data_IF_693207143122
#
_entry.id   IF_693207143122
#
_cell.length_a   1.000
_cell.length_b   1.000
_cell.length_c   1.000
_cell.angle_alpha   90.00
_cell.angle_beta   90.00
_cell.angle_gamma   90.00
#
_symmetry.space_group_name_H-M   'P 1'
#
loop_
_entity.id
_entity.type
_entity.pdbx_description
1 polymer ?
#
# COMPACT_ATOMS: atom_id res chain seq x y z
N UNK A 1 28.31 3.26 41.78
CA UNK A 1 26.57 3.48 42.43
C UNK A 1 26.22 3.23 41.45
N UNK A 2 25.43 2.33 40.81
CA UNK A 2 24.55 2.40 39.69
C UNK A 2 22.91 1.98 39.56
N UNK A 3 22.89 2.99 39.51
CA UNK A 3 21.20 2.34 39.34
C UNK A 3 20.57 3.36 38.36
N UNK A 4 19.48 3.44 37.19
CA UNK A 4 19.11 4.16 36.31
C UNK A 4 18.84 2.66 35.40
N UNK A 5 18.03 2.18 35.64
CA UNK A 5 16.66 1.57 34.73
C UNK A 5 15.12 1.90 34.56
N UNK A 6 15.80 2.65 33.59
CA UNK A 6 14.95 3.43 32.33
C UNK A 6 14.25 2.33 31.97
N UNK A 7 12.81 2.18 32.78
CA UNK A 7 11.47 1.36 32.05
C UNK A 7 11.24 1.81 30.61
N UNK A 8 11.24 1.14 29.82
CA UNK A 8 10.71 1.90 28.39
C UNK A 8 9.18 1.11 28.06
N UNK A 9 8.33 2.40 28.28
CA UNK A 9 7.30 2.25 28.77
C UNK A 9 6.80 2.24 26.64
N UNK A 10 6.15 0.90 25.96
CA UNK A 10 6.02 0.85 24.54
C UNK A 10 4.72 1.30 24.44
N UNK A 11 4.38 2.70 25.12
CA UNK A 11 2.56 2.92 24.77
C UNK A 11 3.09 4.15 24.02
N UNK A 12 3.42 4.55 23.09
CA UNK A 12 2.89 5.34 22.30
C UNK A 12 1.34 5.36 21.26
N UNK A 13 1.10 6.79 21.50
CA UNK A 13 -0.58 6.66 20.83
C UNK A 13 -0.80 6.34 19.85
N UNK A 14 -1.16 5.68 19.40
CA UNK A 14 -1.78 4.48 17.95
C UNK A 14 -2.04 5.63 17.28
N UNK A 15 -1.83 6.13 15.69
CA UNK A 15 -2.58 6.93 15.16
C UNK A 15 -3.68 7.92 15.32
N UNK A 16 -3.88 8.99 15.50
CA UNK A 16 -5.58 9.71 15.65
C UNK A 16 -6.54 9.78 15.05
N UNK A 17 -6.22 8.44 13.80
CA UNK A 17 -7.11 8.77 12.78
C UNK A 17 -7.89 6.77 13.40
N UNK A 18 -7.35 6.26 13.94
CA UNK A 18 -7.84 4.82 14.24
C UNK A 18 -8.73 5.10 16.21
N UNK A 19 -8.23 6.77 16.95
CA UNK A 19 -9.03 6.34 17.52
C UNK A 19 -11.02 6.83 18.12
N UNK A 20 -11.06 7.18 16.85
CA UNK A 20 -12.45 7.71 16.84
C UNK A 20 -13.49 6.67 15.61
N UNK A 21 -12.78 5.48 16.18
CA UNK A 21 -14.04 4.08 15.95
C UNK A 21 -14.81 3.97 16.80
N UNK A 22 -16.04 3.87 16.94
CA UNK A 22 -16.55 3.49 18.23
C UNK A 22 -16.73 1.98 19.19
N UNK A 23 -16.17 1.06 17.69
CA UNK A 23 -15.73 -0.23 18.00
C UNK A 23 -14.65 -0.90 17.38
N UNK A 24 -13.92 -1.46 18.49
CA UNK A 24 -12.43 -1.55 18.87
C UNK A 24 -11.99 -2.97 17.28
N UNK A 25 -13.14 -3.87 17.09
CA UNK A 25 -12.91 -4.18 15.93
C UNK A 25 -12.87 -3.67 14.69
N UNK A 26 -13.48 -2.59 14.44
CA UNK A 26 -13.55 -1.65 13.15
C UNK A 26 -12.24 -1.37 13.17
N UNK A 27 -11.64 -0.42 14.60
CA UNK A 27 -10.36 -0.04 14.09
C UNK A 27 -9.40 -0.91 14.37
N UNK A 28 -9.51 -1.91 14.15
CA UNK A 28 -7.91 -3.04 14.40
C UNK A 28 -8.47 -3.61 13.00
N UNK A 29 -9.41 -3.66 11.84
CA UNK A 29 -9.96 -3.83 10.36
C UNK A 29 -9.42 -2.78 9.73
N UNK A 30 -9.97 -1.33 10.09
CA UNK A 30 -9.03 0.06 9.31
C UNK A 30 -7.87 0.10 9.86
N UNK A 31 -7.24 -0.57 10.43
CA UNK A 31 -5.95 -0.07 11.16
C UNK A 31 -4.93 -0.89 10.41
N UNK A 32 -5.36 -2.38 9.93
CA UNK A 32 -4.97 -3.23 8.93
C UNK A 32 -4.80 -2.67 7.58
N UNK A 33 -6.06 -2.22 6.97
CA UNK A 33 -6.21 -1.83 5.77
C UNK A 33 -5.15 -0.52 5.61
N UNK A 34 -4.52 0.50 6.24
CA UNK A 34 -4.26 1.31 6.46
C UNK A 34 -2.92 0.94 6.01
N UNK A 35 -2.48 -0.23 6.97
CA UNK A 35 -1.36 -0.44 7.01
C UNK A 35 -1.07 -1.45 5.72
N UNK A 36 -1.73 -1.94 5.31
CA UNK A 36 -1.60 -3.06 3.52
C UNK A 36 -1.90 -2.02 2.77
N UNK A 37 -2.19 -1.10 2.75
CA UNK A 37 -2.31 0.66 1.56
C UNK A 37 -0.84 0.77 2.06
N UNK A 38 -0.54 1.39 2.51
CA UNK A 38 1.29 2.30 3.18
C UNK A 38 1.46 1.28 2.73
N UNK A 39 2.01 -0.50 2.90
CA UNK A 39 3.04 -1.66 2.38
C UNK A 39 2.85 -1.10 0.78
N UNK A 40 1.72 -1.30 0.65
CA UNK A 40 1.31 -1.44 -1.29
C UNK A 40 2.28 -0.09 -1.88
N UNK A 41 2.32 1.17 -1.84
CA UNK A 41 2.53 2.08 -1.83
C UNK A 41 4.12 1.96 -1.68
N UNK A 42 4.51 1.32 -0.24
CA UNK A 42 6.27 1.89 -0.17
C UNK A 42 6.74 0.33 -1.22
N UNK A 43 5.90 -0.69 -1.33
CA UNK A 43 6.64 -1.44 -2.46
C UNK A 43 6.38 -0.60 -3.84
N UNK A 44 5.38 -0.30 -4.13
CA UNK A 44 5.10 0.36 -5.17
C UNK A 44 6.13 1.74 -5.79
N UNK A 45 6.77 2.44 -4.96
CA UNK A 45 7.67 3.81 -4.57
C UNK A 45 9.02 3.12 -4.81
N UNK A 46 9.76 1.90 -4.11
CA UNK A 46 10.39 1.47 -4.31
C UNK A 46 11.20 0.87 -5.64
N UNK A 47 9.94 0.08 -6.42
CA UNK A 47 10.12 -0.43 -7.78
C UNK A 47 10.10 0.93 -8.80
N UNK A 48 9.09 1.86 -8.37
CA UNK A 48 9.56 2.77 -9.07
C UNK A 48 10.84 3.94 -9.13
N UNK A 49 11.68 3.52 -8.31
CA UNK A 49 13.20 4.35 -7.90
C UNK A 49 14.21 3.24 -8.49
N UNK A 50 14.07 2.25 -8.74
CA UNK A 50 14.79 0.98 -9.30
C UNK A 50 14.29 1.47 -10.54
N UNK A 51 13.48 1.58 -11.51
CA UNK A 51 12.91 1.91 -13.30
C UNK A 51 13.55 3.56 -13.22
N UNK A 52 13.76 4.06 -12.47
CA UNK A 52 14.08 5.71 -12.60
C UNK A 52 15.45 5.44 -13.11
N UNK A 53 16.44 4.45 -12.61
CA UNK A 53 17.95 4.25 -13.29
C UNK A 53 17.69 3.37 -14.67
N UNK A 54 16.80 2.71 -14.63
CA UNK A 54 16.64 1.81 -15.97
C UNK A 54 16.10 2.75 -17.36
N UNK A 55 15.20 3.72 -16.71
CA UNK A 55 14.78 4.56 -18.11
C UNK A 55 15.93 5.32 -18.56
N UNK A 56 16.75 6.17 -17.53
CA UNK A 56 17.66 7.27 -17.69
C UNK A 56 19.12 6.24 -18.42
N UNK A 57 19.59 4.73 -17.83
CA UNK A 57 20.08 3.93 -18.41
C UNK A 57 19.59 3.86 -20.26
N UNK A 58 18.37 3.49 -20.43
CA UNK A 58 17.70 3.02 -21.51
C UNK A 58 17.95 4.68 -22.92
N UNK A 59 17.79 5.92 -22.12
CA UNK A 59 17.44 7.25 -22.92
C UNK A 59 18.98 7.74 -23.34
N UNK A 60 20.03 6.87 -22.49
CA UNK A 60 20.94 7.16 -22.54
C UNK A 60 21.72 6.34 -23.53
N UNK A 61 21.72 5.42 -23.91
CA UNK A 61 21.96 3.87 -24.97
C UNK A 61 21.07 4.78 -25.53
N UNK A 62 19.70 5.13 -25.99
CA UNK A 62 19.17 5.80 -27.24
C UNK A 62 20.18 6.38 -27.88
N UNK A 63 20.20 7.77 -27.15
CA UNK A 63 20.94 9.22 -27.77
C UNK A 63 22.12 8.61 -28.24
N UNK A 64 22.71 7.66 -27.79
CA UNK A 64 24.41 7.11 -28.12
C UNK A 64 24.06 6.37 -29.51
N UNK A 65 23.10 5.81 -29.75
CA UNK A 65 22.89 4.79 -30.76
C UNK A 65 22.45 5.82 -31.63
N UNK A 66 21.14 6.48 -31.78
CA UNK A 66 20.94 8.12 -32.74
C UNK A 66 22.51 8.10 -33.15
N UNK A 67 22.67 8.91 -32.49
CA UNK A 67 24.05 9.75 -32.82
C UNK A 67 24.93 9.06 -33.72
N UNK A 68 25.23 7.95 -33.57
CA UNK A 68 26.05 7.11 -34.91
C UNK A 68 25.22 6.85 -35.78
N UNK A 69 23.90 6.76 -36.28
CA UNK A 69 23.48 6.92 -37.52
C UNK A 69 23.07 8.55 -37.99
N UNK A 70 23.17 9.32 -36.80
CA UNK A 70 22.25 11.22 -37.33
C UNK A 70 23.68 11.81 -37.96
N UNK A 71 23.32 13.10 -38.82
CA UNK A 71 24.40 14.07 -39.23
C UNK A 71 24.96 14.46 -38.16
N UNK A 72 26.45 15.30 -38.13
CA UNK A 72 27.38 15.62 -37.42
C UNK A 72 26.24 17.05 -36.11
N UNK A 73 25.23 17.84 -36.89
CA UNK A 73 25.05 18.82 -36.11
C UNK A 73 23.79 18.15 -34.99
N UNK A 74 23.16 16.60 -35.18
CA UNK A 74 22.12 16.04 -34.52
C UNK A 74 22.73 15.05 -33.56
N UNK A 75 24.22 14.72 -34.35
CA UNK A 75 24.95 14.23 -33.79
C UNK A 75 25.40 14.38 -31.96
N UNK A 76 26.14 16.06 -32.38
CA UNK A 76 26.49 16.61 -31.23
C UNK A 76 25.53 16.90 -30.47
N UNK A 77 23.99 17.36 -30.76
CA UNK A 77 22.74 17.51 -29.61
C UNK A 77 22.53 15.96 -29.21
N UNK A 78 22.54 15.00 -29.59
CA UNK A 78 22.62 13.99 -29.05
C UNK A 78 23.35 13.63 -28.10
N UNK A 79 24.62 13.92 -28.26
CA UNK A 79 25.49 13.07 -27.62
C UNK A 79 25.74 14.60 -25.80
N UNK A 80 25.61 15.57 -26.54
CA UNK A 80 25.17 16.56 -25.38
C UNK A 80 24.31 16.39 -24.34
N UNK A 81 23.13 15.82 -25.21
CA UNK A 81 21.97 15.09 -24.32
C UNK A 81 21.99 13.80 -23.52
N UNK A 82 22.56 12.58 -24.27
CA UNK A 82 23.58 12.10 -23.47
C UNK A 82 24.48 12.08 -22.48
N UNK A 83 24.98 13.27 -22.21
CA UNK A 83 25.69 14.01 -21.18
C UNK A 83 25.14 14.19 -20.15
N UNK A 84 24.08 15.25 -20.58
CA UNK A 84 23.06 15.61 -19.59
C UNK A 84 22.40 14.59 -18.85
N UNK A 85 21.92 13.88 -19.15
CA UNK A 85 21.20 12.62 -18.57
C UNK A 85 22.40 11.57 -17.94
N UNK A 86 23.57 11.85 -18.30
CA UNK A 86 24.62 11.13 -17.65
C UNK A 86 24.48 11.16 -15.94
N UNK A 87 24.80 13.10 -16.26
CA UNK A 87 24.95 14.06 -14.81
C UNK A 87 23.22 13.92 -14.22
N UNK A 88 21.91 13.70 -14.09
CA UNK A 88 21.22 13.35 -13.61
C UNK A 88 20.93 11.98 -13.12
N UNK A 89 21.23 11.00 -13.70
CA UNK A 89 21.76 9.59 -13.46
C UNK A 89 23.12 9.30 -12.74
N UNK A 90 23.89 10.49 -12.35
CA UNK A 90 24.99 10.59 -11.37
C UNK A 90 24.28 11.21 -10.16
N UNK A 91 23.90 12.27 -10.04
CA UNK A 91 22.58 12.48 -9.26
C UNK A 91 22.46 11.80 -8.63
N UNK A 92 21.14 10.55 -9.04
CA UNK A 92 20.38 9.98 -9.07
C UNK A 92 20.80 8.77 -7.94
N UNK A 93 22.58 8.72 -8.49
CA UNK A 93 23.57 7.72 -7.88
C UNK A 93 23.59 7.72 -6.58
N UNK A 94 24.06 9.33 -5.99
CA UNK A 94 24.26 9.70 -4.81
C UNK A 94 22.75 9.49 -3.91
N UNK A 95 21.67 9.69 -4.36
CA UNK A 95 19.82 10.03 -3.37
C UNK A 95 19.59 8.33 -3.48
N UNK A 96 19.45 7.57 -4.46
CA UNK A 96 19.18 6.35 -4.42
C UNK A 96 19.70 5.09 -3.12
N UNK A 97 20.68 5.36 -2.79
CA UNK A 97 20.28 4.22 -1.53
C UNK A 97 19.72 4.91 -0.33
N UNK A 98 19.31 6.19 0.06
CA UNK A 98 18.48 6.66 0.58
C UNK A 98 16.89 6.51 0.57
N UNK A 99 16.53 6.63 -0.59
CA UNK A 99 15.53 6.27 -0.84
C UNK A 99 15.01 5.38 -0.57
N UNK A 100 15.55 3.81 -1.00
CA UNK A 100 15.54 2.14 -0.87
C UNK A 100 15.33 2.30 0.45
N UNK A 101 16.19 2.87 1.81
CA UNK A 101 16.16 3.13 3.03
C UNK A 101 15.42 3.19 3.57
N UNK A 102 14.94 4.40 3.26
CA UNK A 102 13.71 4.88 3.68
C UNK A 102 12.41 4.31 3.47
N UNK A 103 12.08 3.54 1.68
CA UNK A 103 11.10 2.55 1.68
C UNK A 103 11.19 0.95 2.09
N UNK A 104 12.56 0.72 2.95
CA UNK A 104 12.64 -0.68 3.44
C UNK A 104 11.95 0.00 4.83
N UNK A 105 12.17 0.94 5.64
CA UNK A 105 11.96 1.67 6.55
C UNK A 105 10.13 1.58 6.99
N UNK A 106 9.59 2.02 5.96
CA UNK A 106 8.37 2.33 5.85
C UNK A 106 7.55 1.03 5.76
N UNK A 107 8.34 -0.43 4.54
CA UNK A 107 7.77 -1.59 4.48
C UNK A 107 7.76 -2.26 5.68
N UNK A 108 8.29 -2.48 6.13
CA UNK A 108 9.04 -3.20 8.01
C UNK A 108 7.77 -2.25 8.46
N UNK A 109 7.35 -0.89 9.23
CA UNK A 109 6.32 -0.46 9.96
C UNK A 109 5.28 -0.62 9.30
N UNK A 110 4.76 -1.24 8.34
CA UNK A 110 3.74 -1.26 7.68
C UNK A 110 3.82 -3.07 8.02
N UNK A 111 4.04 -3.43 7.65
CA UNK A 111 4.12 -5.02 7.95
C UNK A 111 4.36 -5.11 9.67
N UNK A 112 4.91 -4.43 10.48
CA UNK A 112 4.73 -4.44 11.99
C UNK A 112 3.03 -4.15 12.23
N UNK A 113 2.45 -2.53 11.61
CA UNK A 113 1.09 -2.53 12.12
C UNK A 113 -0.05 -3.40 11.41
N UNK A 114 0.48 -4.08 10.38
CA UNK A 114 -0.69 -5.34 10.10
C UNK A 114 -0.44 -6.53 10.53
N UNK A 115 0.78 -6.82 11.19
CA UNK A 115 1.00 -8.06 12.37
C UNK A 115 0.00 -7.88 14.07
N UNK A 116 0.22 -6.43 14.43
CA UNK A 116 -0.42 -5.97 15.40
C UNK A 116 -1.76 -6.00 15.21
N UNK A 117 -2.19 -5.66 14.29
CA UNK A 117 -3.85 -5.34 13.89
C UNK A 117 -4.38 -6.48 13.79
N UNK A 118 -3.40 -7.62 13.40
CA UNK A 118 -4.27 -9.61 13.10
C UNK A 118 -3.66 -9.89 14.26
N UNK A 119 -2.79 -9.86 15.36
CA UNK A 119 -2.96 -10.11 16.41
C UNK A 119 -4.20 -9.85 17.36
N UNK A 120 -4.99 -8.58 17.19
CA UNK A 120 -6.16 -7.92 17.84
C UNK A 120 -7.43 -8.67 17.28
N UNK A 121 -7.17 -8.97 16.19
CA UNK A 121 -8.48 -9.69 15.09
C UNK A 121 -8.30 -10.85 15.71
N UNK A 122 -6.99 -12.10 15.79
CA UNK A 122 -7.19 -13.25 16.41
C UNK A 122 -7.54 -13.81 17.99
N UNK A 123 -7.28 -12.37 18.65
CA UNK A 123 -7.69 -12.50 19.90
C UNK A 123 -9.03 -11.97 20.01
N UNK A 124 -9.94 -11.52 19.06
CA UNK A 124 -11.26 -11.09 19.65
C UNK A 124 -11.77 -12.43 18.51
N UNK A 125 -10.84 -12.83 17.53
CA UNK A 125 -12.33 -14.02 16.91
C UNK A 125 -12.25 -15.43 18.19
N UNK A 126 -10.86 -15.35 18.93
CA UNK A 126 -11.14 -16.43 19.57
C UNK A 126 -11.54 -16.06 20.96
N UNK A 127 -11.94 -15.01 21.34
CA UNK A 127 -13.00 -14.84 22.34
C UNK A 127 -14.51 -15.08 21.82
N UNK A 128 -15.04 -14.48 20.83
CA UNK A 128 -16.28 -14.84 19.79
C UNK A 128 -16.63 -16.53 19.96
N UNK A 129 -15.56 -16.76 19.80
CA UNK A 129 -15.65 -18.46 19.96
C UNK A 129 -15.88 -19.14 21.07
N UNK A 130 -15.00 -18.41 22.33
CA UNK A 130 -15.45 -19.46 23.38
C UNK A 130 -16.22 -18.97 24.08
N UNK A 131 -16.88 -17.79 24.03
CA UNK A 131 -18.06 -17.49 24.29
C UNK A 131 -19.51 -17.81 23.98
N UNK A 132 -19.87 -18.26 22.67
CA UNK A 132 -20.42 -18.39 21.85
C UNK A 132 -21.42 -17.10 21.98
N UNK A 133 -21.31 -15.82 22.48
CA UNK A 133 -22.05 -14.68 22.31
C UNK A 133 -20.87 -14.20 21.12
N UNK A 134 -21.27 -12.91 20.52
CA UNK A 134 -20.81 -11.62 20.05
C UNK A 134 -19.89 -10.92 20.66
N UNK A 135 -18.61 -11.24 20.77
CA UNK A 135 -17.80 -10.71 22.01
C UNK A 135 -17.82 -9.07 21.52
N UNK A 136 -18.17 -8.33 22.95
CA UNK A 136 -18.67 -6.74 22.40
C UNK A 136 -17.03 -6.05 21.75
N UNK A 137 -17.81 -4.94 20.99
CA UNK A 137 -16.52 -4.12 20.06
C UNK A 137 -16.56 -3.99 18.62
N UNK A 138 -18.13 -4.52 18.47
CA UNK A 138 -18.32 -4.13 16.81
C UNK A 138 -19.75 -3.79 16.84
N UNK A 139 -20.01 -2.85 16.01
CA UNK A 139 -21.56 -2.22 15.47
C UNK A 139 -22.75 -3.85 15.77
N UNK A 140 -23.58 -3.38 17.14
CA UNK A 140 -24.74 -4.10 17.03
C UNK A 140 -25.29 -4.34 15.76
N UNK A 141 -25.50 -3.87 14.92
CA UNK A 141 -26.32 -3.86 13.81
C UNK A 141 -26.07 -4.82 12.90
N UNK A 142 -25.36 -5.75 13.01
CA UNK A 142 -23.98 -6.52 11.79
C UNK A 142 -23.90 -8.13 12.48
N UNK A 143 -24.44 -8.75 11.85
CA UNK A 143 -24.82 -10.52 12.12
C UNK A 143 -23.30 -10.31 12.89
N UNK A 144 -23.42 -11.75 14.13
CA UNK A 144 -22.31 -11.94 14.97
C UNK A 144 -21.25 -12.96 13.26
N UNK A 145 -21.82 -13.71 12.70
CA UNK A 145 -21.16 -14.57 11.94
C UNK A 145 -20.75 -14.04 10.76
N UNK A 146 -20.99 -12.84 10.23
CA UNK A 146 -20.65 -11.64 9.44
C UNK A 146 -19.59 -10.81 10.00
N UNK A 147 -19.75 -10.39 11.00
CA UNK A 147 -18.55 -10.09 11.85
C UNK A 147 -17.36 -11.25 12.09
N UNK A 148 -17.40 -12.64 12.17
CA UNK A 148 -16.28 -13.51 12.41
C UNK A 148 -15.95 -13.63 10.67
N UNK A 149 -16.68 -13.71 9.60
CA UNK A 149 -16.21 -13.89 8.64
C UNK A 149 -15.62 -12.53 7.66
N UNK A 150 -15.87 -11.32 8.05
CA UNK A 150 -14.67 -10.04 7.74
C UNK A 150 -14.11 -10.71 8.37
N UNK A 151 -13.90 -11.00 9.50
CA UNK A 151 -12.66 -11.10 10.72
C UNK A 151 -11.77 -12.33 10.02
N UNK A 152 -11.92 -13.44 9.54
CA UNK A 152 -11.28 -14.06 8.84
C UNK A 152 -10.87 -14.10 7.49
N UNK A 153 -11.80 -13.38 6.48
CA UNK A 153 -11.21 -12.79 5.61
C UNK A 153 -9.87 -11.19 5.93
N UNK A 154 -10.07 -10.86 6.43
CA UNK A 154 -8.81 -10.01 6.95
C UNK A 154 -7.84 -10.14 7.68
N UNK A 155 -7.84 -11.88 8.14
CA UNK A 155 -6.36 -12.77 8.66
C UNK A 155 -6.28 -13.28 7.27
N UNK A 156 -6.98 -13.96 6.52
CA UNK A 156 -5.88 -14.52 5.31
C UNK A 156 -5.05 -13.50 4.30
N UNK A 157 -5.52 -11.88 4.55
CA UNK A 157 -4.40 -11.26 3.90
C UNK A 157 -3.06 -10.50 4.23
N UNK A 158 -2.11 -11.78 4.06
CA UNK A 158 -0.95 -11.60 4.42
C UNK A 158 -0.29 -10.52 4.20
N UNK A 159 0.65 -9.87 4.91
CA UNK A 159 1.67 -8.89 4.07
C UNK A 159 2.43 -9.50 3.18
N UNK A 160 3.31 -10.40 3.08
CA UNK A 160 3.70 -11.08 2.03
C UNK A 160 3.16 -11.15 0.48
N UNK A 161 1.61 -11.12 1.18
CA UNK A 161 0.46 -11.61 -0.34
C UNK A 161 0.97 -9.94 -1.11
N UNK A 162 0.51 -9.20 0.33
CA UNK A 162 0.09 -7.68 -0.65
C UNK A 162 1.28 -7.13 -1.29
N UNK A 163 2.98 -7.62 -0.46
CA UNK A 163 3.89 -6.99 -1.14
C UNK A 163 3.83 -7.51 -2.52
N UNK A 164 3.67 -9.13 -2.56
CA UNK A 164 3.32 -9.73 -4.35
C UNK A 164 2.92 -9.07 -4.77
N UNK A 165 1.12 -8.74 -4.78
CA UNK A 165 0.88 -7.99 -5.44
C UNK A 165 0.84 -6.65 -5.81
N UNK A 166 2.01 -5.58 -5.10
CA UNK A 166 1.87 -4.81 -5.17
C UNK A 166 3.06 -4.29 -6.45
N UNK A 167 4.03 -5.60 -6.34
CA UNK A 167 5.33 -5.41 -7.52
C UNK A 167 4.73 -6.00 -8.26
N UNK A 168 3.57 -6.98 -8.55
CA UNK A 168 3.06 -7.41 -10.06
C UNK A 168 2.44 -6.30 -10.58
N UNK A 169 1.63 -6.06 -10.04
CA UNK A 169 0.84 -4.47 -10.61
C UNK A 169 1.54 -2.98 -10.66
N UNK A 170 2.94 -3.08 -10.03
CA UNK A 170 3.86 -1.83 -10.48
C UNK A 170 4.51 -2.19 -11.63
N UNK A 171 5.10 -3.52 -11.65
CA UNK A 171 5.52 -4.24 -12.66
C UNK A 171 4.82 -3.35 -14.15
N UNK A 172 3.41 -4.17 -13.95
CA UNK A 172 2.45 -4.31 -14.96
C UNK A 172 2.24 -2.82 -15.62
N UNK A 173 2.37 -2.03 -14.80
CA UNK A 173 2.13 -0.66 -15.20
C UNK A 173 3.65 0.14 -16.03
N UNK A 174 4.74 -0.48 -15.36
CA UNK A 174 5.80 -0.08 -15.59
C UNK A 174 5.64 -0.34 -17.30
N UNK A 175 5.20 -1.41 -17.33
CA UNK A 175 5.76 -2.20 -18.83
C UNK A 175 4.76 -1.64 -19.80
N UNK A 176 3.60 -1.12 -19.33
CA UNK A 176 2.14 -0.52 -19.81
C UNK A 176 2.52 1.41 -20.88
N UNK A 177 3.02 1.57 -19.66
CA UNK A 177 3.71 2.82 -19.94
C UNK A 177 4.77 2.74 -21.01
N UNK A 178 5.60 2.07 -20.93
CA UNK A 178 6.75 1.74 -22.00
C UNK A 178 6.78 1.11 -23.13
N UNK A 179 5.32 0.21 -23.21
CA UNK A 179 4.46 0.22 -24.50
C UNK A 179 3.86 1.11 -25.79
N UNK A 180 3.89 2.31 -24.69
CA UNK A 180 3.72 3.14 -25.93
C UNK A 180 1.73 4.03 -25.66
N UNK A 181 1.13 3.44 -24.83
CA UNK A 181 0.01 4.41 -24.61
C UNK A 181 0.04 5.79 -23.72
N UNK A 182 0.59 6.72 -24.65
CA UNK A 182 1.21 7.86 -24.37
C UNK A 182 -0.44 9.17 -23.65
N UNK A 183 -1.60 8.51 -23.84
CA UNK A 183 -2.63 9.35 -23.50
C UNK A 183 -3.33 8.82 -22.36
N UNK A 184 -3.02 7.96 -20.96
CA UNK A 184 -3.32 7.75 -20.12
C UNK A 184 -2.53 8.82 -18.91
N UNK A 185 -3.58 9.60 -18.60
CA UNK A 185 -3.20 10.69 -17.59
C UNK A 185 -2.25 10.25 -16.10
N UNK A 186 -0.84 10.12 -15.53
CA UNK A 186 -0.93 9.74 -14.26
C UNK A 186 -1.52 10.81 -12.80
N UNK A 187 -2.73 10.08 -12.94
CA UNK A 187 -3.59 10.46 -12.06
C UNK A 187 -3.40 9.73 -10.79
N UNK A 188 -3.73 10.27 -9.43
CA UNK A 188 -3.40 10.18 -8.21
C UNK A 188 -4.41 9.09 -7.78
N UNK A 189 -5.82 8.78 -8.92
CA UNK A 189 -6.65 7.37 -8.77
C UNK A 189 -5.70 6.40 -9.04
N UNK A 190 -4.62 6.09 -9.93
CA UNK A 190 -3.51 4.90 -10.57
C UNK A 190 -2.58 4.13 -8.97
N UNK A 191 -2.98 4.57 -7.89
CA UNK A 191 -2.56 4.75 -6.20
C UNK A 191 -3.56 3.40 -6.37
N UNK A 192 -4.76 3.61 -6.50
CA UNK A 192 -5.74 2.82 -5.80
C UNK A 192 -6.39 1.63 -6.17
N UNK A 193 -5.28 0.53 -7.21
CA UNK A 193 -5.79 -0.88 -7.22
C UNK A 193 -5.54 -1.56 -6.04
N UNK A 194 -4.54 -1.94 -5.23
CA UNK A 194 -4.40 -2.55 -3.73
C UNK A 194 -5.20 -1.90 -2.99
N UNK A 195 -5.25 -1.08 -3.00
CA UNK A 195 -6.17 0.05 -1.87
C UNK A 195 -7.67 -0.15 -2.24
N UNK A 196 -7.97 -0.26 -3.43
CA UNK A 196 -8.99 -0.74 -3.95
C UNK A 196 -9.78 -2.16 -3.81
N UNK A 197 -8.23 -3.25 -3.56
CA UNK A 197 -9.23 -4.51 -2.84
C UNK A 197 -9.80 -3.84 -1.68
N UNK A 198 -9.03 -3.25 -0.70
CA UNK A 198 -9.50 -2.85 0.60
C UNK A 198 -10.48 -1.97 1.12
N UNK A 199 -11.02 -1.27 -0.37
CA UNK A 199 -11.90 0.35 -0.25
C UNK A 199 -12.77 -0.98 -0.90
N UNK A 200 -12.67 -1.92 -1.77
CA UNK A 200 -13.72 -2.89 -2.30
C UNK A 200 -14.37 -3.78 -1.24
N UNK A 201 -13.18 -4.42 -0.21
CA UNK A 201 -13.85 -5.02 0.79
C UNK A 201 -14.81 -4.04 1.76
N UNK A 202 -14.19 -2.70 1.96
CA UNK A 202 -15.23 -1.69 3.13
C UNK A 202 -16.37 -1.54 2.16
N UNK A 203 -16.60 -1.47 0.39
CA UNK A 203 -17.20 -0.45 -0.27
C UNK A 203 -18.54 -1.33 -0.39
N UNK A 204 -18.04 -2.85 -0.42
CA UNK A 204 -18.72 -4.14 -0.71
C UNK A 204 -19.56 -4.33 0.67
N UNK A 205 -18.97 -4.07 1.71
CA UNK A 205 -20.06 -4.29 3.06
C UNK A 205 -20.34 -3.36 3.58
N UNK A 206 -20.20 -2.18 3.14
CA UNK A 206 -21.20 -0.58 2.77
C UNK A 206 -22.44 -0.87 2.08
N UNK A 207 -22.02 -1.66 0.76
CA UNK A 207 -23.10 -1.90 -0.17
C UNK A 207 -24.29 -2.83 0.47
N UNK A 208 -23.76 -3.55 1.65
CA UNK A 208 -24.65 -4.65 2.05
C UNK A 208 -25.10 -4.10 2.95
N UNK A 209 -25.01 -3.37 3.64
CA UNK A 209 -24.78 -2.35 4.90
C UNK A 209 -26.61 -1.80 4.23
N UNK A 210 -26.23 -0.84 3.48
CA UNK A 210 -27.42 -0.24 2.46
C UNK A 210 -28.04 -0.47 1.79
N UNK A 211 -27.79 -1.82 1.47
CA UNK A 211 -28.95 -2.73 0.64
C UNK A 211 -30.35 -3.11 1.77
N UNK A 212 -29.70 -3.13 3.02
CA UNK A 212 -30.52 -4.27 3.91
C UNK A 212 -31.21 -2.95 5.17
N UNK A 213 -30.51 -2.19 5.04
CA UNK A 213 -31.19 -0.88 5.37
C UNK A 213 -32.60 -0.12 4.68
N UNK A 214 -32.11 -0.57 3.23
CA UNK A 214 -33.42 -0.21 2.41
C UNK A 214 -34.30 -0.93 2.09
N UNK A 215 -33.83 -2.45 2.19
CA UNK A 215 -35.24 -3.54 2.26
C UNK A 215 -35.74 -3.61 3.28
N UNK A 216 -35.35 -2.99 4.57
CA UNK A 216 -36.52 -2.77 5.97
C UNK A 216 -37.17 -2.02 5.47
N UNK A 217 -37.50 -1.09 4.29
CA UNK A 217 -38.05 0.37 4.47
C UNK A 217 -39.51 -0.23 2.87
N UNK A 218 -39.11 -1.73 2.55
CA UNK A 218 -40.49 -2.01 1.65
C UNK A 218 -41.14 -3.42 2.36
N UNK A 219 -41.21 -3.43 3.73
CA UNK A 219 -41.91 -4.14 4.07
C UNK A 219 -43.17 -3.81 4.87
N UNK A 220 -43.61 -2.44 4.90
CA UNK A 220 -44.92 -2.30 5.22
C UNK A 220 -45.80 -1.79 3.71
N UNK A 221 -46.29 -2.56 3.49
CA UNK A 221 -47.65 -2.57 2.88
C UNK A 221 -48.40 -4.01 2.46
#
# INVERSE_FOLDING_TARGET
>A
MFQDYHEVEPDQPLSSRAANAAFPLEAALRELQCAAHDLAIAETADLISDNRVVMLDGMIRACQADAARSTAEEAEALWSAAASLGEERAELAETLPLEHAFHADQKDLARARMRASQRRLRSWLHLSCATGCAAPGFDPNIAPDEARALVREALALTPEEVSRRARFEARARLYEISAGDEDAPLDAASTQCAARIAVLLVARARDRLEALSGSSRVREC
#
